data_IF_563125165448
#
_entry.id   IF_563125165448
#
_cell.length_a   1.000
_cell.length_b   1.000
_cell.length_c   1.000
_cell.angle_alpha   90.00
_cell.angle_beta   90.00
_cell.angle_gamma   90.00
#
_symmetry.space_group_name_H-M   'P 1'
#
loop_
_entity.id
_entity.type
_entity.pdbx_description
1 polymer ?
#
# COMPACT_ATOMS: atom_id res chain seq x y z
N UNK A 1 7.56 -10.97 8.12
CA UNK A 1 6.78 -11.40 7.81
C UNK A 1 6.38 -11.59 6.33
N UNK A 2 5.92 -13.15 6.29
CA UNK A 2 5.69 -13.77 5.12
C UNK A 2 4.90 -12.88 4.08
N UNK A 3 4.91 -13.18 3.26
CA UNK A 3 4.38 -12.85 2.07
C UNK A 3 2.36 -13.42 2.02
N UNK A 4 2.36 -14.85 2.62
CA UNK A 4 1.29 -14.94 3.24
C UNK A 4 1.01 -13.94 4.58
N UNK A 5 1.33 -13.71 5.52
CA UNK A 5 1.47 -12.70 6.56
C UNK A 5 0.65 -11.82 6.31
N UNK A 6 1.51 -10.98 4.91
CA UNK A 6 0.63 -9.57 4.82
C UNK A 6 -0.18 -9.82 4.10
N UNK A 7 -0.39 -10.86 3.14
CA UNK A 7 -2.23 -10.93 3.10
C UNK A 7 -2.74 -10.73 3.41
N UNK A 8 -2.86 -12.04 4.98
CA UNK A 8 -3.60 -12.08 5.57
C UNK A 8 -4.00 -11.11 6.63
N UNK A 9 -2.86 -10.00 6.83
CA UNK A 9 -3.22 -8.82 7.41
C UNK A 9 -3.64 -7.84 6.68
N UNK A 10 -4.12 -7.59 4.95
CA UNK A 10 -4.64 -7.14 4.37
C UNK A 10 -5.91 -7.46 4.48
N UNK A 11 -6.30 -8.77 4.27
CA UNK A 11 -7.47 -9.24 4.82
C UNK A 11 -8.41 -8.83 5.86
N UNK A 12 -7.80 -8.61 6.76
CA UNK A 12 -8.35 -8.21 8.15
C UNK A 12 -8.16 -6.42 8.35
N UNK A 13 -7.49 -5.74 7.66
CA UNK A 13 -7.49 -4.87 7.72
C UNK A 13 -7.58 -4.01 6.19
N UNK A 14 -9.14 -4.10 5.68
CA UNK A 14 -8.88 -4.12 4.43
C UNK A 14 -9.02 -2.08 4.33
N UNK A 15 -9.33 -1.69 5.51
CA UNK A 15 -9.24 -0.58 5.21
C UNK A 15 -8.09 0.53 5.08
N UNK A 16 -7.04 -0.28 5.55
CA UNK A 16 -5.62 0.37 5.34
C UNK A 16 -5.45 0.37 3.88
N UNK A 17 -5.81 -0.17 3.17
CA UNK A 17 -5.41 -0.63 1.37
C UNK A 17 -6.70 0.54 1.24
N UNK A 18 -7.55 0.52 1.68
CA UNK A 18 -8.90 1.81 0.84
C UNK A 18 -8.27 3.04 1.18
N UNK A 19 -7.70 3.78 2.19
CA UNK A 19 -6.84 5.39 2.65
C UNK A 19 -5.52 4.65 1.47
N UNK A 20 -4.54 3.80 1.60
CA UNK A 20 -3.20 3.76 0.70
C UNK A 20 -3.94 4.18 -0.51
N UNK A 21 -5.23 3.53 -1.29
CA UNK A 21 -5.19 3.83 -2.49
C UNK A 21 -5.69 5.12 -2.90
N UNK A 22 -6.64 5.98 -1.84
CA UNK A 22 -6.72 7.15 -1.98
C UNK A 22 -5.90 8.23 -1.94
N UNK A 23 -4.42 7.95 -1.56
CA UNK A 23 -3.70 8.93 -1.47
C UNK A 23 -3.01 8.69 -2.35
N UNK A 24 -2.85 6.83 -2.75
CA UNK A 24 -2.29 7.19 -4.31
C UNK A 24 -2.28 7.90 -5.29
N UNK A 25 -3.97 7.92 -5.42
CA UNK A 25 -4.60 8.51 -6.49
C UNK A 25 -4.43 10.08 -6.48
N UNK A 26 -4.41 10.62 -4.97
CA UNK A 26 -4.04 12.14 -4.69
C UNK A 26 -2.17 12.15 -5.25
N UNK A 27 -1.38 11.16 -5.06
CA UNK A 27 -0.35 11.73 -5.59
C UNK A 27 -0.60 11.77 -7.04
N UNK A 28 -0.89 10.97 -7.81
CA UNK A 28 -0.87 10.75 -9.62
C UNK A 28 -1.69 11.44 -10.17
N UNK A 29 -3.06 12.48 -9.11
CA UNK A 29 -3.90 13.77 -9.59
C UNK A 29 -2.73 14.53 -9.50
N UNK A 30 -1.89 15.18 -8.36
CA UNK A 30 -1.31 15.91 -8.47
C UNK A 30 0.37 16.33 -9.61
N UNK A 31 0.06 15.39 -10.43
CA UNK A 31 1.32 15.38 -11.56
C UNK A 31 2.29 15.25 -11.54
N UNK A 32 2.73 14.73 -10.30
CA UNK A 32 4.17 14.12 -10.15
C UNK A 32 4.52 12.64 -10.73
N UNK A 33 5.58 12.64 -11.42
CA UNK A 33 5.77 11.59 -12.18
C UNK A 33 6.14 10.35 -11.74
N UNK A 34 6.33 10.05 -10.08
CA UNK A 34 6.96 8.80 -9.48
C UNK A 34 6.16 9.43 -7.79
N UNK A 35 6.10 8.64 -7.14
CA UNK A 35 6.06 8.82 -5.79
C UNK A 35 6.46 8.08 -4.69
N UNK A 36 6.62 7.99 -3.36
CA UNK A 36 7.33 6.85 -2.30
C UNK A 36 5.96 6.06 -1.95
N UNK A 37 5.74 4.72 -1.68
CA UNK A 37 5.34 3.96 -0.84
C UNK A 37 4.96 4.29 0.08
N UNK A 38 5.86 4.47 0.65
CA UNK A 38 6.83 5.42 1.88
C UNK A 38 6.51 6.64 2.33
N UNK A 39 6.17 7.24 1.67
CA UNK A 39 5.22 8.31 1.87
C UNK A 39 3.80 8.49 1.77
N UNK A 40 3.34 7.37 1.16
CA UNK A 40 1.89 7.02 0.70
C UNK A 40 1.63 6.68 2.34
N UNK A 41 2.54 5.65 3.07
CA UNK A 41 2.25 4.92 3.90
C UNK A 41 2.26 5.56 5.42
N UNK A 42 3.23 6.30 5.42
CA UNK A 42 2.95 8.11 6.65
C UNK A 42 1.91 8.35 6.46
N UNK A 43 1.47 8.92 5.26
CA UNK A 43 -0.12 9.51 5.32
C UNK A 43 -1.15 8.92 5.64
N UNK A 44 -1.03 7.19 5.31
CA UNK A 44 -2.36 6.74 6.25
C UNK A 44 -1.87 6.35 7.53
N UNK A 45 -0.61 6.37 8.08
CA UNK A 45 -0.26 6.36 9.63
C UNK A 45 -0.64 7.73 10.28
N UNK A 46 -0.85 8.80 9.44
CA UNK A 46 -1.16 10.13 10.36
C UNK A 46 -2.21 10.11 10.22
N UNK A 47 -3.00 9.66 9.46
CA UNK A 47 -4.48 9.47 9.61
C UNK A 47 -5.42 9.37 10.36
N UNK A 48 -4.60 7.63 10.76
CA UNK A 48 -5.42 6.80 11.46
C UNK A 48 -4.71 6.85 12.60
N UNK A 49 -3.72 7.76 12.78
CA UNK A 49 -3.47 8.49 14.38
C UNK A 49 -4.46 9.51 14.89
N UNK A 50 -5.12 10.44 13.35
CA UNK A 50 -5.46 11.47 14.02
C UNK A 50 -6.91 10.99 14.77
N UNK A 51 -7.22 10.24 13.50
CA UNK A 51 -9.01 10.06 13.97
C UNK A 51 -9.13 8.81 14.73
N UNK A 52 -8.18 7.69 14.84
CA UNK A 52 -8.82 6.42 15.17
C UNK A 52 -8.51 6.48 17.25
N UNK A 53 -7.88 7.33 17.69
CA UNK A 53 -7.33 7.38 19.04
C UNK A 53 -6.14 5.83 18.98
N UNK A 54 -6.46 5.06 18.49
CA UNK A 54 -6.02 3.57 18.47
C UNK A 54 -4.87 3.48 18.30
N UNK A 55 -3.56 3.67 19.05
CA UNK A 55 -2.23 3.57 18.70
C UNK A 55 -1.85 1.96 17.40
N UNK A 56 -2.67 2.36 16.95
CA UNK A 56 -2.90 1.09 15.67
C UNK A 56 -1.52 1.33 14.68
N UNK A 57 -0.96 0.28 14.65
CA UNK A 57 0.80 0.58 14.00
C UNK A 57 0.70 -0.43 12.55
N UNK A 58 0.53 0.58 11.35
CA UNK A 58 0.97 -0.21 10.31
C UNK A 58 2.54 -0.43 10.15
N UNK A 59 2.66 -1.45 9.64
CA UNK A 59 4.07 -2.07 9.53
C UNK A 59 4.97 -1.47 8.19
N UNK A 60 6.16 -0.99 8.26
CA UNK A 60 6.99 -0.15 7.30
C UNK A 60 7.27 -1.96 6.00
N UNK A 61 6.65 -2.72 6.80
CA UNK A 61 6.92 -3.98 5.76
C UNK A 61 5.46 -4.32 4.51
N UNK A 62 4.42 -3.62 4.74
CA UNK A 62 2.88 -3.65 4.16
C UNK A 62 3.10 -2.39 2.92
N UNK A 63 4.59 -1.84 3.20
CA UNK A 63 4.12 -0.77 1.60
C UNK A 63 4.41 -0.97 0.88
N UNK A 64 5.32 -2.17 0.54
CA UNK A 64 5.95 -3.03 -0.42
C UNK A 64 4.71 -3.99 -1.06
N UNK A 65 3.81 -4.18 -0.27
CA UNK A 65 3.07 -5.11 -0.24
C UNK A 65 2.04 -4.16 -0.92
N UNK A 66 1.18 -2.98 -0.77
CA UNK A 66 0.26 -2.31 -1.15
C UNK A 66 0.82 -1.34 -2.47
N UNK A 67 2.04 -1.46 -2.65
CA UNK A 67 2.53 -0.29 -3.72
C UNK A 67 2.45 -1.50 -5.15
N UNK A 68 2.57 -3.19 -4.88
CA UNK A 68 2.66 -3.72 -5.90
C UNK A 68 0.87 -4.31 -6.07
N UNK A 69 0.15 -4.56 -5.23
CA UNK A 69 -0.60 -4.59 -4.96
C UNK A 69 -2.33 -3.21 -5.88
N UNK A 70 -1.49 -1.93 -5.26
CA UNK A 70 -1.86 -1.28 -6.40
C UNK A 70 -1.67 -1.55 -8.13
N UNK A 71 -0.27 -1.21 -8.50
CA UNK A 71 -0.32 -1.83 -9.59
C UNK A 71 -0.62 -2.53 -10.48
N UNK A 72 -0.87 -4.29 -9.23
CA UNK A 72 -2.04 -5.32 -10.20
C UNK A 72 -2.92 -5.19 -10.91
N UNK A 73 -3.85 -3.63 -9.53
CA UNK A 73 -5.12 -3.85 -9.63
C UNK A 73 -5.00 -2.38 -11.04
N UNK A 74 -4.10 -1.53 -10.80
CA UNK A 74 -4.03 -0.44 -11.92
C UNK A 74 -2.77 -0.03 -12.57
N UNK A 75 -2.45 -1.56 -13.90
CA UNK A 75 -1.69 -1.54 -14.37
C UNK A 75 -0.80 -0.18 -15.10
N UNK A 76 -1.34 0.61 -15.74
CA UNK A 76 -1.74 1.72 -16.05
C UNK A 76 -0.37 2.81 -15.14
N UNK A 77 -0.26 2.69 -14.26
CA UNK A 77 0.52 2.94 -13.37
C UNK A 77 1.47 2.54 -12.52
N UNK A 78 2.10 1.46 -13.50
CA UNK A 78 2.89 0.50 -13.15
C UNK A 78 4.36 1.03 -13.02
N UNK A 79 4.91 2.36 -14.00
CA UNK A 79 6.11 2.86 -13.31
C UNK A 79 5.81 4.19 -12.38
N UNK A 80 4.90 4.51 -11.62
CA UNK A 80 4.52 5.60 -10.57
C UNK A 80 5.13 4.98 -8.95
N UNK A 81 5.84 3.70 -9.20
CA UNK A 81 6.43 3.29 -7.94
C UNK A 81 7.98 2.54 -8.38
N UNK A 82 8.60 3.25 -7.44
CA UNK A 82 9.86 2.46 -7.90
C UNK A 82 10.35 1.04 -6.95
N UNK A 83 10.25 -0.05 -8.00
CA UNK A 83 10.50 -1.21 -7.14
C UNK A 83 12.13 -1.82 -6.39
N UNK A 84 12.04 -1.89 -5.79
CA UNK A 84 13.51 -3.22 -5.27
C UNK A 84 13.21 -4.46 -5.35
N UNK A 85 13.86 -5.71 -5.67
CA UNK A 85 13.04 -7.02 -5.13
C UNK A 85 12.71 -7.11 -3.34
N UNK A 86 11.65 -7.98 -3.52
CA UNK A 86 10.94 -7.72 -2.53
C UNK A 86 10.18 -9.24 -2.10
N UNK A 87 9.92 -10.17 -1.05
CA UNK A 87 9.11 -10.98 -1.57
C UNK A 87 7.91 -11.06 -1.37
N UNK A 88 7.09 -9.58 -1.86
CA UNK A 88 6.41 -9.36 -2.66
C UNK A 88 6.09 -9.54 -4.00
N UNK A 89 7.25 -9.52 -4.47
CA UNK A 89 7.09 -9.44 -6.43
C UNK A 89 6.30 -10.95 -6.43
N UNK A 90 6.05 -11.59 -5.72
CA UNK A 90 5.60 -13.34 -5.95
C UNK A 90 4.08 -13.11 -6.12
N UNK A 91 3.46 -11.52 -5.37
CA UNK A 91 2.07 -11.16 -5.21
C UNK A 91 1.54 -11.45 -6.26
N UNK A 92 0.23 -12.08 -6.43
CA UNK A 92 -0.84 -12.76 -7.87
C UNK A 92 -2.47 -11.59 -7.26
N UNK A 93 -3.43 -11.37 -7.81
CA UNK A 93 -4.48 -10.56 -7.54
C UNK A 93 -5.34 -12.09 -7.21
N UNK A 94 -5.29 -13.18 -7.81
CA UNK A 94 -6.07 -14.43 -7.44
C UNK A 94 -5.50 -14.76 -5.87
N UNK A 95 -4.41 -14.28 -5.16
CA UNK A 95 -4.34 -14.78 -3.69
C UNK A 95 -4.88 -14.01 -2.96
N UNK A 96 -5.43 -12.47 -3.48
CA UNK A 96 -6.03 -11.57 -2.35
C UNK A 96 -7.86 -11.75 -1.96
N UNK A 97 -8.16 -12.66 -2.96
CA UNK A 97 -9.83 -12.73 -3.33
C UNK A 97 -9.95 -13.59 -2.27
#
# INVERSE_FOLDING_TARGET
MTLKGRIDYHKKNPQIYEMYKKFAFQAINSKRPYYSSEMIINRVRWETMTKAHSGFKISNEMKAFYSRLFVLQNPTYKNFFKFKPSICDGLKLKMIK
#
